data_IF_867338503458
#
_entry.id   IF_867338503458
#
_cell.length_a   1.000
_cell.length_b   1.000
_cell.length_c   1.000
_cell.angle_alpha   90.00
_cell.angle_beta   90.00
_cell.angle_gamma   90.00
#
_symmetry.space_group_name_H-M   'P 1'
#
loop_
_entity.id
_entity.type
_entity.pdbx_description
1 polymer ?
#
# COMPACT_ATOMS: atom_id res chain seq x y z
N UNK A 1 8.99 3.45 36.08
CA UNK A 1 7.43 3.78 35.43
C UNK A 1 7.77 5.08 34.18
N UNK A 2 9.03 4.23 33.95
CA UNK A 2 8.65 5.29 31.89
C UNK A 2 7.76 4.33 30.81
N UNK A 3 6.88 5.25 30.25
CA UNK A 3 6.44 4.17 29.12
C UNK A 3 7.44 3.54 27.93
N UNK A 4 6.70 2.69 27.09
CA UNK A 4 8.05 2.18 26.30
C UNK A 4 8.10 3.00 25.18
N UNK A 5 7.64 4.37 25.38
CA UNK A 5 7.49 5.29 23.71
C UNK A 5 8.17 6.79 24.19
N UNK A 6 8.13 6.61 25.86
CA UNK A 6 8.97 8.53 26.21
C UNK A 6 8.84 8.18 27.85
N UNK A 7 10.37 8.19 27.41
CA UNK A 7 11.29 9.03 28.76
C UNK A 7 10.79 9.71 30.06
N UNK A 8 9.68 10.56 29.50
CA UNK A 8 9.50 11.50 30.65
C UNK A 8 8.41 10.86 31.93
N UNK A 9 9.36 11.86 33.00
CA UNK A 9 8.64 11.09 34.25
C UNK A 9 6.91 11.35 34.75
N UNK A 10 6.26 10.81 35.04
CA UNK A 10 4.47 10.77 35.00
C UNK A 10 4.10 11.95 36.35
N UNK A 11 5.07 13.02 36.18
CA UNK A 11 4.74 14.09 37.13
C UNK A 11 4.14 15.84 36.29
N UNK A 12 3.43 16.36 37.23
CA UNK A 12 2.99 16.97 36.37
C UNK A 12 3.76 18.38 37.07
N UNK A 13 4.01 19.01 35.94
CA UNK A 13 5.25 19.94 35.85
C UNK A 13 5.46 20.97 37.41
N UNK A 14 4.58 21.29 37.72
CA UNK A 14 4.48 22.15 39.50
C UNK A 14 5.00 20.87 40.59
N UNK A 15 4.51 19.73 40.17
CA UNK A 15 5.16 18.70 41.34
C UNK A 15 6.58 18.66 41.11
N UNK A 16 6.90 18.07 39.94
CA UNK A 16 8.09 18.18 39.49
C UNK A 16 9.42 19.28 40.28
N UNK A 17 9.09 20.15 39.96
CA UNK A 17 9.63 21.43 40.40
C UNK A 17 9.47 21.32 42.14
N UNK A 18 8.56 20.89 42.69
CA UNK A 18 8.75 20.71 43.86
C UNK A 18 9.53 19.83 44.69
N UNK A 19 9.67 18.66 43.84
CA UNK A 19 10.20 17.71 44.22
C UNK A 19 11.94 17.56 44.11
N UNK A 20 12.11 18.55 42.47
CA UNK A 20 13.84 18.70 42.62
C UNK A 20 14.36 19.90 43.35
N UNK A 21 13.31 20.52 44.15
CA UNK A 21 13.68 21.27 45.04
C UNK A 21 14.43 20.52 46.04
N UNK A 22 13.54 19.73 46.89
CA UNK A 22 13.50 18.81 47.85
C UNK A 22 14.75 18.43 47.86
N UNK A 23 15.53 17.34 46.29
CA UNK A 23 16.22 16.45 45.81
C UNK A 23 17.74 17.24 45.70
N UNK A 24 17.42 18.80 45.78
CA UNK A 24 18.59 19.61 45.52
C UNK A 24 19.21 19.47 46.51
N UNK A 25 18.77 19.64 48.13
CA UNK A 25 18.88 20.08 49.39
C UNK A 25 20.20 19.29 49.54
N UNK A 26 21.57 19.43 50.18
CA UNK A 26 23.03 18.83 50.47
C UNK A 26 22.86 17.82 51.15
N UNK A 27 22.16 18.36 52.31
CA UNK A 27 22.04 18.41 53.95
C UNK A 27 20.85 17.24 54.31
N UNK A 28 20.52 16.32 53.11
CA UNK A 28 19.26 15.50 53.22
C UNK A 28 19.47 13.93 53.51
N UNK A 29 19.39 13.42 54.50
CA UNK A 29 19.41 11.99 55.41
C UNK A 29 19.66 11.00 54.17
N UNK A 30 19.87 9.82 54.43
CA UNK A 30 19.89 8.71 53.37
C UNK A 30 18.13 8.10 53.73
N UNK A 31 17.86 8.17 55.07
CA UNK A 31 16.17 8.12 55.48
C UNK A 31 15.11 8.95 54.56
N UNK A 32 15.27 9.99 54.62
CA UNK A 32 14.92 11.07 53.91
C UNK A 32 14.72 11.18 52.37
N UNK A 33 15.75 10.89 51.65
CA UNK A 33 16.05 10.38 50.21
C UNK A 33 14.84 8.76 49.92
N UNK A 34 15.59 8.23 50.77
CA UNK A 34 14.29 7.09 50.57
C UNK A 34 12.98 7.50 51.03
N UNK A 35 12.60 8.17 51.97
CA UNK A 35 11.05 8.16 51.79
C UNK A 35 10.85 9.31 50.59
N UNK A 36 11.55 10.38 49.89
CA UNK A 36 11.38 11.21 49.03
C UNK A 36 10.98 10.46 47.82
N UNK A 37 11.73 9.11 47.27
CA UNK A 37 11.73 8.56 46.78
C UNK A 37 10.84 7.44 46.59
N UNK A 38 9.97 6.83 47.95
CA UNK A 38 8.55 6.47 47.56
C UNK A 38 7.54 7.29 47.59
N UNK A 39 7.79 8.37 48.19
CA UNK A 39 6.16 9.52 47.80
C UNK A 39 6.56 9.60 46.13
N UNK A 40 7.34 10.04 45.65
CA UNK A 40 7.35 10.36 44.27
C UNK A 40 7.11 8.82 43.39
N UNK A 41 7.15 7.59 43.51
CA UNK A 41 6.86 6.71 42.90
C UNK A 41 5.20 6.57 43.44
N UNK A 42 4.69 6.76 44.48
CA UNK A 42 3.61 6.92 44.95
C UNK A 42 3.02 7.65 44.50
N UNK A 43 2.71 8.40 43.80
CA UNK A 43 2.58 9.77 42.79
C UNK A 43 2.41 9.55 41.40
N UNK A 44 3.49 9.28 40.79
CA UNK A 44 3.67 8.43 39.51
C UNK A 44 2.81 7.34 39.13
N UNK A 45 2.44 6.60 40.49
CA UNK A 45 1.49 6.04 40.37
C UNK A 45 0.04 5.97 40.21
N UNK A 46 -0.56 7.14 40.20
CA UNK A 46 -1.43 7.87 40.35
C UNK A 46 -1.73 8.49 39.55
N UNK A 47 -0.99 8.72 38.81
CA UNK A 47 -0.87 9.44 37.22
C UNK A 47 -1.11 8.33 35.73
N UNK A 48 -2.02 8.16 35.30
CA UNK A 48 -2.36 7.55 34.24
C UNK A 48 -2.24 7.65 33.12
N UNK A 49 -2.32 9.04 32.24
CA UNK A 49 -1.80 9.64 30.96
C UNK A 49 -0.92 10.05 31.63
N UNK A 50 0.31 9.68 30.78
CA UNK A 50 1.27 10.73 30.64
C UNK A 50 0.88 12.57 30.27
N UNK A 51 1.85 13.17 31.05
CA UNK A 51 1.55 15.20 30.41
C UNK A 51 1.66 15.41 29.14
N UNK A 52 2.66 14.83 28.17
CA UNK A 52 3.75 14.87 27.81
C UNK A 52 3.40 14.31 26.49
N UNK A 53 2.48 13.40 26.73
CA UNK A 53 1.91 12.61 25.60
C UNK A 53 1.11 11.85 25.25
N UNK A 54 0.22 11.87 26.23
CA UNK A 54 -1.08 11.68 26.57
C UNK A 54 -1.80 10.08 26.53
N UNK A 55 -0.48 9.08 26.18
CA UNK A 55 -0.27 7.75 26.25
C UNK A 55 -0.86 7.24 27.59
N UNK A 56 -1.81 6.30 27.93
CA UNK A 56 -2.47 5.64 29.01
C UNK A 56 -1.37 4.48 29.32
N UNK A 57 -1.17 4.42 30.45
CA UNK A 57 -0.29 3.36 30.87
C UNK A 57 -0.99 1.91 31.01
N UNK A 58 -1.29 1.44 30.32
CA UNK A 58 -2.00 -0.13 30.35
C UNK A 58 -1.32 -0.90 31.72
N UNK A 59 -1.94 -0.96 32.56
CA UNK A 59 -1.64 -2.18 33.73
C UNK A 59 -2.21 -3.52 33.35
N UNK A 60 -1.50 -4.23 32.81
CA UNK A 60 -1.82 -5.52 32.77
C UNK A 60 -0.41 -5.91 33.74
N UNK A 61 -1.30 -7.34 34.18
CA UNK A 61 -0.73 -8.15 35.71
C UNK A 61 0.75 -8.64 35.27
N UNK A 62 2.05 -7.96 34.95
CA UNK A 62 3.06 -8.43 34.33
C UNK A 62 4.20 -7.38 34.83
N UNK A 63 5.23 -7.33 34.97
CA UNK A 63 6.39 -6.38 34.65
C UNK A 63 6.60 -5.67 33.23
N UNK A 64 5.78 -4.43 33.35
CA UNK A 64 5.96 -3.74 32.26
C UNK A 64 7.18 -3.45 31.76
N UNK A 65 8.45 -3.21 31.99
CA UNK A 65 10.10 -3.44 32.19
C UNK A 65 10.23 -3.91 30.45
N UNK A 66 11.10 -3.33 29.72
CA UNK A 66 11.63 -3.98 28.74
C UNK A 66 13.02 -4.89 29.00
N UNK A 67 13.24 -5.56 28.43
CA UNK A 67 13.88 -7.06 28.71
C UNK A 67 15.54 -6.00 28.82
N UNK A 68 15.80 -4.70 27.94
CA UNK A 68 16.88 -4.17 28.78
C UNK A 68 16.90 -3.10 29.63
N UNK A 69 15.60 -3.14 30.22
CA UNK A 69 15.77 -2.08 31.37
C UNK A 69 15.84 -2.98 32.47
N UNK A 70 15.74 -4.76 32.53
CA UNK A 70 15.76 -5.37 33.34
C UNK A 70 17.13 -5.96 33.40
N UNK A 71 17.98 -6.10 32.44
CA UNK A 71 19.17 -6.21 32.63
C UNK A 71 20.03 -5.08 32.63
N UNK A 72 19.85 -3.65 32.63
CA UNK A 72 20.82 -2.57 33.12
C UNK A 72 20.14 -2.95 35.35
N UNK A 73 19.13 -3.33 34.99
CA UNK A 73 18.72 -2.96 36.77
C UNK A 73 19.62 -4.59 37.66
N UNK A 74 19.85 -5.82 36.68
CA UNK A 74 20.62 -6.82 37.31
C UNK A 74 22.30 -6.01 37.17
N UNK A 75 23.14 -5.67 36.11
CA UNK A 75 24.10 -4.97 36.15
C UNK A 75 24.77 -3.78 37.55
N UNK A 76 23.55 -3.02 37.00
CA UNK A 76 23.21 -2.23 38.89
C UNK A 76 23.64 -2.50 39.80
N UNK A 77 22.45 -3.84 40.12
CA UNK A 77 22.74 -4.62 41.29
C UNK A 77 24.10 -5.63 41.43
N UNK A 78 24.66 -6.38 40.38
CA UNK A 78 26.32 -6.91 40.23
C UNK A 78 26.91 -5.42 41.16
N UNK A 79 27.07 -4.77 40.63
CA UNK A 79 28.57 -3.48 40.52
C UNK A 79 28.17 -3.10 42.19
N UNK A 80 26.90 -3.07 42.46
CA UNK A 80 26.73 -2.96 44.37
C UNK A 80 27.27 -3.71 45.54
N UNK A 81 27.39 -4.96 44.51
CA UNK A 81 27.72 -6.50 45.08
C UNK A 81 28.86 -6.23 45.30
N UNK A 82 29.66 -5.62 44.52
CA UNK A 82 31.14 -5.82 44.00
C UNK A 82 31.78 -4.51 44.98
N UNK A 83 31.08 -3.80 44.55
CA UNK A 83 31.41 -2.40 45.29
C UNK A 83 31.46 -2.84 47.14
N UNK A 84 30.69 -3.86 47.50
CA UNK A 84 30.64 -4.47 48.86
C UNK A 84 31.50 -5.14 48.81
N UNK A 85 31.79 -6.32 48.60
CA UNK A 85 32.77 -7.14 48.60
C UNK A 85 34.13 -6.12 48.56
N UNK A 86 34.12 -5.22 47.85
CA UNK A 86 35.73 -4.81 48.03
C UNK A 86 35.92 -3.67 49.40
N UNK A 87 34.79 -3.27 49.95
CA UNK A 87 34.91 -2.49 51.12
C UNK A 87 35.16 -3.34 52.31
N UNK A 88 34.44 -4.97 52.32
CA UNK A 88 34.27 -5.90 53.37
C UNK A 88 35.80 -6.92 53.06
N UNK A 89 36.31 -6.58 52.21
CA UNK A 89 37.43 -7.33 52.19
C UNK A 89 37.41 -8.93 51.67
N UNK A 90 36.70 -9.25 51.02
CA UNK A 90 35.93 -10.17 50.33
C UNK A 90 37.31 -11.55 49.74
N UNK A 91 36.82 -12.74 49.69
CA UNK A 91 37.94 -13.67 49.41
C UNK A 91 38.07 -13.35 47.76
N UNK A 92 38.90 -13.51 47.88
CA UNK A 92 39.27 -13.27 45.70
C UNK A 92 38.78 -13.86 44.90
N UNK A 93 38.09 -15.34 45.50
CA UNK A 93 37.86 -16.31 44.39
C UNK A 93 36.02 -15.38 44.81
N UNK A 94 35.31 -14.94 45.87
CA UNK A 94 33.66 -14.41 45.54
C UNK A 94 34.36 -13.12 44.52
N UNK A 95 35.48 -12.19 44.43
CA UNK A 95 35.62 -10.98 43.84
C UNK A 95 35.70 -11.40 42.05
N UNK A 96 36.40 -12.79 41.87
CA UNK A 96 36.45 -13.00 40.35
C UNK A 96 35.20 -13.48 39.99
N UNK A 97 35.03 -14.15 40.51
CA UNK A 97 33.29 -14.57 40.48
C UNK A 97 32.22 -13.67 40.13
N UNK A 98 31.99 -12.92 40.81
CA UNK A 98 31.35 -11.32 41.21
C UNK A 98 32.19 -10.54 39.71
N UNK A 99 32.96 -10.64 39.15
CA UNK A 99 33.48 -10.22 38.00
C UNK A 99 32.82 -10.72 36.52
N UNK A 100 33.41 -12.08 36.87
CA UNK A 100 32.58 -13.08 35.60
C UNK A 100 31.11 -12.72 35.29
N UNK A 101 30.51 -12.60 36.31
CA UNK A 101 28.97 -12.36 36.19
C UNK A 101 28.74 -11.01 36.00
N UNK A 102 29.46 -9.87 35.68
CA UNK A 102 29.37 -8.59 35.73
C UNK A 102 29.23 -8.69 33.97
N UNK A 103 30.56 -9.29 33.76
CA UNK A 103 30.85 -8.89 32.27
C UNK A 103 29.99 -9.94 31.38
N UNK A 104 29.43 -11.04 32.16
CA UNK A 104 28.27 -11.86 31.00
C UNK A 104 27.31 -11.04 31.06
N UNK A 105 26.95 -10.27 32.40
CA UNK A 105 25.33 -9.40 31.67
C UNK A 105 25.83 -8.47 31.17
N UNK A 106 27.21 -7.95 30.97
CA UNK A 106 26.99 -6.60 29.81
C UNK A 106 27.11 -7.25 28.54
N UNK A 107 28.04 -8.23 28.92
CA UNK A 107 27.71 -8.86 27.37
C UNK A 107 26.59 -9.50 26.72
N UNK A 108 25.61 -9.84 27.17
CA UNK A 108 24.10 -10.12 27.03
C UNK A 108 23.57 -8.93 26.61
N UNK A 109 23.58 -7.64 27.49
CA UNK A 109 23.39 -6.87 27.02
C UNK A 109 22.95 -6.19 25.61
N UNK A 110 24.38 -6.55 24.99
CA UNK A 110 25.13 -6.12 23.75
C UNK A 110 24.39 -7.11 22.70
N UNK A 111 24.41 -8.06 23.15
CA UNK A 111 24.46 -9.29 22.26
C UNK A 111 24.40 -10.80 23.34
N UNK A 112 22.58 -10.87 23.07
CA UNK A 112 22.23 -11.81 23.75
C UNK A 112 22.11 -13.21 23.11
N UNK A 113 23.00 -13.51 21.64
CA UNK A 113 23.23 -14.71 21.09
C UNK A 113 24.44 -14.97 21.37
N UNK A 114 25.61 -14.57 22.32
CA UNK A 114 26.72 -15.02 22.52
C UNK A 114 27.37 -16.67 22.70
N UNK A 115 27.38 -17.49 21.72
CA UNK A 115 28.04 -18.73 22.28
C UNK A 115 28.94 -18.75 23.16
N UNK A 116 28.95 -19.69 23.87
CA UNK A 116 29.56 -20.19 24.79
C UNK A 116 29.57 -20.03 26.60
N UNK A 117 28.54 -19.50 26.51
CA UNK A 117 28.47 -19.60 28.05
C UNK A 117 27.83 -20.40 28.82
N UNK A 118 28.15 -20.55 29.86
CA UNK A 118 27.95 -21.57 31.06
C UNK A 118 26.41 -22.25 31.21
N UNK A 119 26.17 -23.51 31.52
CA UNK A 119 24.61 -23.73 30.73
C UNK A 119 24.00 -23.09 32.34
N UNK A 120 24.47 -22.64 33.40
CA UNK A 120 23.66 -21.77 34.40
C UNK A 120 23.93 -20.53 34.40
N UNK A 121 24.68 -19.60 33.70
CA UNK A 121 24.30 -18.41 33.67
C UNK A 121 23.88 -18.16 32.14
N UNK A 122 23.37 -18.86 31.76
CA UNK A 122 21.98 -19.07 30.78
C UNK A 122 21.15 -18.75 31.11
N UNK A 123 20.03 -17.19 30.10
CA UNK A 123 19.22 -16.77 30.25
C UNK A 123 18.27 -17.87 29.94
N UNK A 124 17.14 -18.04 30.81
CA UNK A 124 15.90 -19.25 30.62
C UNK A 124 14.87 -18.36 29.76
N UNK A 125 14.90 -17.18 29.40
CA UNK A 125 14.19 -17.02 28.20
C UNK A 125 15.14 -16.07 27.21
N UNK A 126 14.96 -16.41 26.06
CA UNK A 126 15.78 -15.34 24.82
C UNK A 126 15.34 -13.81 25.12
N UNK A 127 16.51 -13.16 25.20
CA UNK A 127 16.03 -11.80 25.67
C UNK A 127 16.76 -11.33 24.21
N UNK A 128 16.08 -9.82 24.11
CA UNK A 128 16.13 -9.35 22.62
C UNK A 128 17.17 -8.01 23.35
N UNK A 129 18.36 -8.62 22.93
CA UNK A 129 19.92 -7.25 23.37
C UNK A 129 19.29 -6.46 22.02
N UNK A 130 20.41 -5.96 21.90
CA UNK A 130 20.53 -4.49 21.54
C UNK A 130 20.99 -4.90 19.77
N UNK A 131 22.03 -5.53 20.01
CA UNK A 131 22.06 -6.17 18.21
C UNK A 131 21.04 -6.94 17.41
N UNK A 132 20.35 -7.98 18.28
CA UNK A 132 18.62 -7.92 17.99
C UNK A 132 17.81 -7.16 17.51
N UNK A 133 17.84 -6.20 17.77
CA UNK A 133 16.98 -5.17 17.59
C UNK A 133 17.48 -4.37 16.28
N UNK A 134 18.72 -4.16 15.83
CA UNK A 134 19.33 -3.61 15.02
C UNK A 134 18.94 -5.03 13.74
N UNK A 135 19.52 -5.81 14.15
CA UNK A 135 19.44 -7.26 13.39
C UNK A 135 18.36 -7.66 13.00
N UNK A 136 18.46 -8.55 11.81
CA UNK A 136 16.82 -9.37 11.31
C UNK A 136 15.66 -8.71 10.42
N UNK A 137 14.62 -9.56 10.03
CA UNK A 137 13.55 -8.87 9.43
C UNK A 137 13.06 -7.71 9.89
N UNK A 138 13.16 -8.13 11.31
CA UNK A 138 12.35 -7.28 12.21
C UNK A 138 13.13 -6.80 13.19
N UNK A 139 14.23 -6.45 12.35
CA UNK A 139 14.94 -5.27 12.88
C UNK A 139 14.48 -4.14 12.22
N UNK A 140 15.49 -3.12 12.99
CA UNK A 140 15.80 -1.44 12.86
C UNK A 140 15.95 -1.18 11.32
N UNK A 141 16.71 -1.70 10.45
CA UNK A 141 17.27 -1.52 9.41
C UNK A 141 16.66 -1.93 8.74
N UNK A 142 15.83 -3.43 8.43
CA UNK A 142 14.79 -3.55 7.39
C UNK A 142 13.61 -3.36 7.84
N UNK A 143 12.82 -3.21 8.96
CA UNK A 143 11.73 -2.90 9.02
C UNK A 143 11.68 -1.72 9.64
N UNK A 144 12.25 -0.64 9.55
CA UNK A 144 11.64 0.90 10.02
C UNK A 144 12.83 2.03 9.51
N UNK A 145 14.30 1.56 8.93
CA UNK A 145 14.56 2.14 8.02
C UNK A 145 14.63 1.95 6.49
N UNK A 146 14.52 0.80 5.66
CA UNK A 146 14.18 0.81 4.24
C UNK A 146 13.01 0.45 3.81
N UNK A 147 12.15 0.33 4.40
CA UNK A 147 10.72 0.19 4.28
C UNK A 147 9.71 0.36 5.48
N UNK A 148 8.84 1.61 5.88
CA UNK A 148 8.44 1.98 6.75
C UNK A 148 7.11 2.22 6.47
N UNK A 149 5.96 1.46 7.68
CA UNK A 149 5.01 1.98 7.44
C UNK A 149 4.36 3.57 6.94
N UNK A 150 3.59 4.03 5.67
CA UNK A 150 3.16 4.85 5.42
C UNK A 150 1.87 5.44 5.57
N UNK A 151 1.54 6.83 5.80
CA UNK A 151 0.44 7.56 5.95
C UNK A 151 -0.01 7.79 4.79
N UNK A 152 -1.55 7.83 4.47
CA UNK A 152 -2.40 8.29 3.17
C UNK A 152 -1.43 7.14 2.20
N UNK A 153 -1.92 5.97 2.53
CA UNK A 153 -2.13 4.74 2.01
C UNK A 153 -3.58 4.46 2.05
N UNK A 154 -4.16 3.46 0.95
CA UNK A 154 -5.65 2.39 1.45
C UNK A 154 -5.08 1.02 0.84
N UNK A 155 -5.81 0.43 1.14
CA UNK A 155 -5.51 -0.97 0.23
C UNK A 155 -7.21 -1.88 0.13
N UNK A 156 -7.16 -2.20 -0.87
CA UNK A 156 -8.78 -2.89 -1.49
C UNK A 156 -8.31 -3.93 -2.14
N UNK A 157 -9.27 -4.54 -2.26
CA UNK A 157 -9.10 -5.65 -3.29
C UNK A 157 -9.79 -5.13 -4.91
N UNK A 158 -9.18 -5.27 -5.92
CA UNK A 158 -9.30 -4.62 -7.39
C UNK A 158 -11.01 -4.94 -7.89
N UNK A 159 -12.21 -4.62 -7.45
CA UNK A 159 -13.22 -4.42 -8.05
C UNK A 159 -13.11 -5.46 -9.03
N UNK A 160 -12.81 -6.22 -9.65
CA UNK A 160 -13.52 -6.29 -10.92
C UNK A 160 -12.61 -6.20 -12.40
N UNK A 161 -12.56 -6.29 -13.58
CA UNK A 161 -12.24 -5.64 -14.80
C UNK A 161 -13.26 -4.73 -15.08
N UNK A 162 -12.80 -3.70 -15.11
CA UNK A 162 -14.19 -2.58 -15.99
C UNK A 162 -13.43 -2.28 -16.90
N UNK A 163 -14.14 -3.08 -17.93
CA UNK A 163 -13.55 -2.44 -19.75
C UNK A 163 -13.18 -0.85 -20.03
N UNK A 164 -14.90 -0.47 -19.49
CA UNK A 164 -15.08 1.54 -19.77
C UNK A 164 -13.90 1.93 -19.36
N UNK A 165 -13.05 1.80 -18.69
CA UNK A 165 -11.77 2.76 -17.78
C UNK A 165 -10.63 2.85 -18.94
N UNK A 166 -10.32 3.92 -18.67
CA UNK A 166 -8.90 4.29 -19.07
C UNK A 166 -7.89 3.45 -18.72
N UNK A 167 -6.90 3.43 -19.49
CA UNK A 167 -5.32 2.51 -18.96
C UNK A 167 -4.62 3.02 -18.17
N UNK A 168 -4.82 4.68 -17.87
CA UNK A 168 -4.31 5.21 -16.97
C UNK A 168 -5.22 5.65 -15.79
N UNK A 169 -6.44 5.00 -16.08
CA UNK A 169 -7.81 5.58 -14.79
C UNK A 169 -8.02 4.39 -13.83
N UNK A 170 -8.03 4.68 -12.33
CA UNK A 170 -8.33 3.40 -11.28
C UNK A 170 -9.41 3.85 -10.63
N UNK A 171 -10.35 2.72 -10.84
CA UNK A 171 -11.59 2.88 -9.86
C UNK A 171 -11.21 3.25 -8.54
N UNK A 172 -11.80 4.29 -7.83
CA UNK A 172 -11.61 4.53 -6.36
C UNK A 172 -12.71 4.21 -5.60
N UNK A 173 -13.42 3.24 -4.88
CA UNK A 173 -14.68 3.90 -3.47
C UNK A 173 -14.20 4.78 -3.15
N UNK A 174 -15.83 5.41 -2.97
CA UNK A 174 -16.37 6.73 -2.48
C UNK A 174 -15.53 6.57 -1.02
N UNK A 175 -15.91 5.42 -0.37
CA UNK A 175 -15.04 5.04 1.09
C UNK A 175 -13.95 5.70 1.33
N UNK A 176 -12.83 5.04 0.42
CA UNK A 176 -11.34 5.48 0.17
C UNK A 176 -11.43 6.49 0.14
N UNK A 177 -12.00 7.52 -0.86
CA UNK A 177 -11.68 8.96 -2.04
C UNK A 177 -12.18 9.88 -0.50
N UNK A 178 -13.33 9.61 0.65
CA UNK A 178 -13.38 10.53 1.66
C UNK A 178 -12.44 10.61 2.11
N UNK A 179 -11.57 9.21 2.64
CA UNK A 179 -10.81 9.08 3.60
C UNK A 179 -9.19 9.97 3.27
N UNK A 180 -9.04 9.09 1.66
CA UNK A 180 -7.57 9.56 1.60
C UNK A 180 -8.24 11.32 1.29
N UNK A 181 -7.25 12.64 1.81
CA UNK A 181 -7.13 13.55 1.23
C UNK A 181 -5.80 13.81 0.85
N UNK A 182 -6.13 14.71 -0.10
CA UNK A 182 -4.69 15.97 -0.62
C UNK A 182 -4.80 17.33 0.06
N UNK A 183 -3.70 17.46 0.57
CA UNK A 183 -3.45 18.99 1.47
C UNK A 183 -3.02 19.76 -0.40
N UNK A 184 -4.47 20.98 -0.99
CA UNK A 184 -4.25 21.85 -1.77
C UNK A 184 -3.86 22.90 -1.22
N UNK A 185 -3.18 23.90 -1.64
CA UNK A 185 -2.96 25.04 -1.24
C UNK A 185 -3.63 25.79 -2.13
N UNK A 186 -4.46 27.29 -1.11
CA UNK A 186 -5.60 28.07 -1.53
C UNK A 186 -4.76 29.20 -2.07
N UNK A 187 -4.78 29.30 -3.59
CA UNK A 187 -4.50 29.98 -4.45
C UNK A 187 -6.09 31.07 -4.91
N UNK A 188 -5.94 32.42 -5.85
CA UNK A 188 -6.90 32.60 -6.16
C UNK A 188 -7.44 31.93 -7.14
N UNK A 189 -6.87 31.51 -8.03
CA UNK A 189 -7.57 30.72 -8.95
C UNK A 189 -8.44 29.26 -8.40
N UNK A 190 -8.05 28.78 -7.40
CA UNK A 190 -9.31 27.76 -6.91
C UNK A 190 -9.42 28.05 -4.91
N UNK A 191 -9.96 29.40 -4.74
CA UNK A 191 -10.64 29.57 -3.93
C UNK A 191 -11.94 29.45 -3.89
N UNK A 192 -12.82 29.49 -4.83
CA UNK A 192 -14.04 29.41 -5.18
C UNK A 192 -14.52 28.06 -5.19
N UNK A 193 -13.59 27.16 -5.99
CA UNK A 193 -14.17 25.76 -5.21
C UNK A 193 -13.37 24.88 -4.29
N UNK A 194 -12.50 25.67 -3.54
CA UNK A 194 -11.82 24.92 -2.07
C UNK A 194 -13.38 25.55 -1.64
N UNK A 195 -13.85 26.69 -1.59
CA UNK A 195 -14.97 27.11 -0.83
C UNK A 195 -16.26 26.36 -0.85
N UNK A 196 -16.18 25.88 -2.02
CA UNK A 196 -17.99 24.66 -1.99
C UNK A 196 -17.39 23.66 -1.59
N UNK A 197 -15.53 22.74 -1.87
CA UNK A 197 -15.38 22.13 -0.61
C UNK A 197 -15.72 21.97 0.59
N UNK A 198 -15.16 22.66 1.14
CA UNK A 198 -15.45 23.28 2.61
C UNK A 198 -16.92 23.50 2.80
N UNK A 199 -17.72 23.47 1.92
CA UNK A 199 -19.52 23.67 2.41
C UNK A 199 -19.91 22.52 2.36
N UNK A 200 -19.91 21.65 1.46
CA UNK A 200 -19.60 20.49 1.40
C UNK A 200 -19.82 19.61 2.65
N UNK A 201 -18.54 19.93 3.58
CA UNK A 201 -18.10 19.12 4.51
C UNK A 201 -17.25 17.35 4.03
N UNK A 202 -17.08 17.02 4.72
CA UNK A 202 -16.41 15.51 4.51
C UNK A 202 -17.50 14.33 4.25
N UNK A 203 -18.66 14.37 4.44
CA UNK A 203 -19.56 13.20 4.12
C UNK A 203 -20.07 13.17 2.45
N UNK A 204 -19.97 14.05 2.25
CA UNK A 204 -20.43 14.54 0.75
C UNK A 204 -18.93 14.57 -0.36
N UNK A 205 -18.81 13.41 -1.51
CA UNK A 205 -17.79 13.80 -2.42
C UNK A 205 -18.22 14.64 -3.28
N UNK A 206 -17.90 15.77 -3.78
CA UNK A 206 -16.76 15.99 -3.63
C UNK A 206 -16.50 17.24 -2.22
N UNK A 207 -15.62 16.94 -1.39
CA UNK A 207 -15.58 17.76 -0.20
C UNK A 207 -14.58 17.66 0.32
N UNK A 208 -14.35 18.21 1.85
CA UNK A 208 -13.02 18.57 2.57
C UNK A 208 -12.74 18.26 4.04
N UNK A 209 -11.91 17.72 4.75
CA UNK A 209 -12.07 17.36 6.09
C UNK A 209 -11.28 18.22 6.95
N UNK A 210 -10.39 19.08 6.74
CA UNK A 210 -9.99 19.97 7.41
C UNK A 210 -9.07 20.89 6.68
N UNK A 211 -9.22 21.97 7.52
CA UNK A 211 -8.67 23.49 7.14
C UNK A 211 -7.67 23.69 7.83
N UNK A 212 -6.17 24.34 7.49
CA UNK A 212 -5.45 24.43 7.99
C UNK A 212 -4.72 25.94 7.87
N UNK A 213 -4.96 26.87 9.01
CA UNK A 213 -4.28 28.26 8.41
C UNK A 213 -2.88 28.41 8.50
N UNK A 214 -2.60 29.55 7.81
CA UNK A 214 -1.39 29.24 7.39
C UNK A 214 -0.13 29.86 8.35
N UNK A 215 -1.11 30.75 9.11
CA UNK A 215 -0.72 31.98 10.20
C UNK A 215 0.14 31.09 11.01
N UNK A 216 -0.75 30.09 11.79
CA UNK A 216 -0.87 29.71 13.00
C UNK A 216 -0.27 28.15 12.96
N UNK A 217 -0.88 27.50 11.49
CA UNK A 217 -0.39 26.04 11.38
C UNK A 217 -1.83 25.56 12.58
N UNK A 218 -3.15 26.04 12.86
CA UNK A 218 -3.72 25.48 13.55
C UNK A 218 -4.14 24.71 12.57
N UNK A 219 -4.33 23.05 12.52
CA UNK A 219 -6.16 22.27 11.77
C UNK A 219 -7.16 22.16 12.35
N UNK A 220 -7.91 23.14 11.56
CA UNK A 220 -9.33 22.77 12.13
C UNK A 220 -9.96 21.80 11.41
N UNK A 221 -10.52 20.79 12.26
CA UNK A 221 -10.59 19.78 11.34
C UNK A 221 -12.41 19.52 12.00
N UNK A 222 -12.88 19.64 10.25
CA UNK A 222 -14.49 19.88 10.41
C UNK A 222 -15.40 18.36 10.93
N UNK A 223 -14.58 17.87 11.56
CA UNK A 223 -15.55 16.46 12.11
C UNK A 223 -14.49 16.06 13.62
N UNK A 224 -15.08 15.54 14.39
CA UNK A 224 -13.93 14.14 15.60
C UNK A 224 -15.40 13.47 15.83
N UNK A 225 -14.37 11.82 15.65
CA UNK A 225 -15.23 10.80 15.93
C UNK A 225 -14.31 9.71 15.84
N UNK A 226 -13.76 8.85 17.44
CA UNK A 226 -13.15 7.94 17.29
C UNK A 226 -13.35 6.70 17.35
N UNK A 227 -14.71 6.05 17.29
CA UNK A 227 -15.48 4.55 17.23
C UNK A 227 -16.24 4.31 16.23
N UNK A 228 -15.78 3.81 14.62
CA UNK A 228 -16.23 2.80 13.90
C UNK A 228 -15.12 2.58 12.87
N UNK A 229 -14.61 1.15 12.83
CA UNK A 229 -13.96 0.55 11.77
C UNK A 229 -13.67 -0.40 12.76
N UNK A 230 -13.83 -0.83 13.73
CA UNK A 230 -13.17 -2.67 14.33
C UNK A 230 -14.41 -3.66 13.42
N UNK A 231 -15.47 -3.01 12.58
CA UNK A 231 -16.42 -4.45 12.39
C UNK A 231 -16.62 -4.86 11.25
N UNK A 232 -15.29 -4.50 10.23
CA UNK A 232 -15.87 -5.07 8.91
C UNK A 232 -14.74 -5.97 8.43
N UNK A 233 -14.94 -6.96 9.07
CA UNK A 233 -14.06 -8.59 8.91
C UNK A 233 -14.64 -9.19 7.45
N UNK A 234 -14.61 -8.62 6.14
CA UNK A 234 -14.28 -9.16 5.18
C UNK A 234 -13.59 -10.16 5.00
N UNK A 235 -13.54 -11.03 4.10
CA UNK A 235 -12.94 -11.89 3.55
C UNK A 235 -13.38 -11.72 2.07
N UNK A 236 -13.06 -12.31 0.93
CA UNK A 236 -13.30 -12.62 -0.73
C UNK A 236 -12.22 -12.49 -1.56
N UNK A 237 -11.33 -13.48 -1.78
CA UNK A 237 -10.57 -13.87 -3.20
C UNK A 237 -9.95 -13.18 -3.81
N UNK A 238 -9.10 -12.61 -3.64
CA UNK A 238 -7.84 -12.04 -3.49
C UNK A 238 -6.65 -11.83 -5.14
N UNK A 239 -7.00 -10.56 -4.61
CA UNK A 239 -5.49 -9.56 -4.76
C UNK A 239 -5.94 -8.12 -4.69
N UNK A 240 -4.83 -7.83 -3.56
CA UNK A 240 -4.94 -6.53 -2.65
C UNK A 240 -3.49 -5.55 -3.60
N UNK A 241 -4.29 -4.46 -3.81
CA UNK A 241 -3.57 -3.55 -4.26
C UNK A 241 -3.50 -2.19 -3.36
N UNK A 242 -2.09 -1.88 -3.20
CA UNK A 242 -1.94 -0.41 -2.55
C UNK A 242 -2.08 0.75 -3.35
N UNK A 243 -2.90 1.21 -2.86
CA UNK A 243 -3.18 2.94 -3.15
C UNK A 243 -2.00 3.98 -2.43
N UNK A 244 -1.44 4.90 -2.97
CA UNK A 244 -0.53 5.83 -1.94
C UNK A 244 -1.26 7.09 -3.20
N UNK A 245 -1.31 8.36 -1.85
CA UNK A 245 -2.14 9.68 -2.87
C UNK A 245 -0.68 10.38 -2.56
N UNK A 246 0.06 10.79 -3.25
CA UNK A 246 1.84 12.08 -3.33
C UNK A 246 0.66 12.58 -2.59
N UNK A 247 1.36 13.37 -1.98
CA UNK A 247 1.34 14.71 -0.63
C UNK A 247 1.40 15.93 -1.23
N UNK A 248 2.80 16.26 -2.20
CA UNK A 248 3.14 17.36 -2.29
C UNK A 248 2.80 17.59 -4.29
N UNK A 249 3.41 18.22 -4.54
CA UNK A 249 2.95 19.36 -5.95
C UNK A 249 4.39 17.72 -6.94
N UNK A 250 5.52 18.52 -5.99
CA UNK A 250 6.57 17.57 -6.49
C UNK A 250 6.64 16.52 -7.36
N UNK A 251 6.01 15.76 -6.06
CA UNK A 251 5.66 13.88 -5.83
C UNK A 251 4.55 13.28 -7.13
N UNK A 252 3.82 14.37 -7.17
CA UNK A 252 2.40 14.20 -8.08
C UNK A 252 3.10 14.39 -9.86
N UNK A 253 3.72 15.45 -9.24
CA UNK A 253 4.57 15.60 -10.99
C UNK A 253 5.61 14.04 -11.28
N UNK A 254 6.27 13.96 -10.62
CA UNK A 254 7.32 12.93 -10.52
C UNK A 254 6.65 11.43 -11.06
N UNK A 255 5.46 11.17 -10.31
CA UNK A 255 4.67 10.11 -10.19
C UNK A 255 3.66 10.54 -11.52
N UNK A 256 2.94 11.57 -11.86
CA UNK A 256 2.77 11.30 -13.40
C UNK A 256 3.67 11.39 -14.61
N UNK A 257 4.77 11.86 -14.77
CA UNK A 257 5.61 12.48 -15.24
C UNK A 257 6.52 11.03 -15.95
N UNK A 258 7.02 10.22 -14.58
CA UNK A 258 7.84 8.77 -14.69
C UNK A 258 7.28 7.62 -14.45
N UNK A 259 5.55 7.70 -13.97
CA UNK A 259 5.69 6.60 -13.05
C UNK A 259 3.82 6.17 -13.92
N UNK A 260 3.71 7.31 -14.58
CA UNK A 260 2.15 6.92 -15.52
C UNK A 260 2.40 5.99 -16.79
N UNK A 261 0.91 5.19 -16.65
CA UNK A 261 1.33 4.52 -17.52
C UNK A 261 1.28 4.33 -19.02
N UNK A 262 0.90 5.68 -19.67
CA UNK A 262 1.26 5.72 -20.97
C UNK A 262 2.78 5.80 -21.09
N UNK A 263 3.97 6.45 -20.35
CA UNK A 263 4.85 6.78 -20.37
C UNK A 263 5.94 4.99 -20.34
N UNK A 264 5.01 4.30 -19.90
CA UNK A 264 5.95 2.85 -19.32
C UNK A 264 4.68 1.86 -19.87
N UNK A 265 4.32 1.85 -21.26
CA UNK A 265 3.75 0.57 -21.90
C UNK A 265 4.83 -0.21 -22.42
N UNK A 266 6.15 0.04 -22.79
CA UNK A 266 7.20 -1.12 -23.09
C UNK A 266 8.37 -0.76 -21.71
N UNK A 267 8.85 -2.57 -21.70
CA UNK A 267 9.70 -2.93 -21.30
C UNK A 267 10.91 -2.28 -20.93
N UNK A 268 11.71 -1.48 -20.10
CA UNK A 268 13.03 -1.43 -20.22
C UNK A 268 14.13 -2.65 -20.65
N UNK A 269 13.69 -3.77 -19.93
CA UNK A 269 14.59 -4.87 -20.39
C UNK A 269 14.28 -5.78 -21.97
N UNK A 270 13.37 -5.93 -22.51
CA UNK A 270 13.47 -6.49 -24.04
C UNK A 270 12.80 -5.35 -24.86
N UNK A 271 12.43 -4.40 -24.80
CA UNK A 271 11.92 -3.39 -25.29
C UNK A 271 10.35 -3.88 -26.17
N UNK A 272 10.09 -5.23 -25.40
CA UNK A 272 8.46 -5.29 -25.74
C UNK A 272 7.15 -4.40 -25.07
N UNK A 273 6.42 -4.37 -25.91
CA UNK A 273 5.06 -3.65 -25.14
C UNK A 273 4.62 -4.70 -24.15
N UNK A 274 4.72 -4.76 -22.78
CA UNK A 274 3.47 -5.11 -21.57
C UNK A 274 2.24 -4.79 -21.46
N UNK A 275 1.27 -4.06 -22.03
CA UNK A 275 0.46 -3.29 -22.26
C UNK A 275 0.13 -3.84 -23.18
N UNK A 276 -1.20 -4.71 -23.77
CA UNK A 276 -1.54 -5.30 -25.14
C UNK A 276 -2.85 -5.82 -24.80
N UNK A 277 -3.92 -5.91 -25.93
CA UNK A 277 -5.01 -6.49 -25.29
C UNK A 277 -5.14 -7.96 -25.19
N UNK A 278 -6.14 -8.68 -24.32
CA UNK A 278 -5.73 -9.74 -23.65
C UNK A 278 -6.66 -10.52 -23.73
N UNK A 279 -7.05 -11.91 -23.53
CA UNK A 279 -8.16 -12.69 -23.42
C UNK A 279 -9.43 -12.60 -24.62
N UNK A 280 -10.71 -12.03 -24.34
CA UNK A 280 -11.57 -11.57 -25.27
C UNK A 280 -11.60 -10.51 -25.58
N UNK A 281 -10.61 -9.34 -25.74
CA UNK A 281 -10.65 -8.68 -26.95
C UNK A 281 -9.92 -9.14 -27.99
N UNK A 282 -8.87 -10.48 -27.84
CA UNK A 282 -8.20 -10.69 -28.88
C UNK A 282 -9.14 -11.69 -29.71
N UNK A 283 -9.94 -12.81 -29.13
CA UNK A 283 -10.88 -13.44 -29.64
C UNK A 283 -12.11 -12.54 -30.20
N UNK A 284 -12.57 -11.41 -29.60
CA UNK A 284 -13.71 -10.57 -30.66
C UNK A 284 -12.93 -9.73 -31.55
N UNK A 285 -11.60 -9.58 -31.51
CA UNK A 285 -11.17 -9.09 -32.89
C UNK A 285 -10.94 -10.14 -33.65
N UNK A 286 -10.86 -11.30 -33.50
CA UNK A 286 -10.23 -12.09 -34.37
C UNK A 286 -11.83 -12.50 -35.57
N UNK A 287 -13.19 -12.84 -34.01
CA UNK A 287 -14.22 -13.27 -34.77
C UNK A 287 -14.78 -11.96 -35.34
N UNK A 288 -14.53 -10.81 -35.08
CA UNK A 288 -14.89 -9.71 -35.88
C UNK A 288 -14.41 -9.32 -37.67
N UNK A 289 -12.49 -9.88 -37.20
CA UNK A 289 -12.34 -9.92 -38.63
C UNK A 289 -12.34 -11.00 -39.59
N UNK A 290 -13.14 -11.81 -38.96
CA UNK A 290 -13.34 -13.27 -40.39
C UNK A 290 -13.56 -13.02 -41.99
N UNK A 291 -13.80 -13.84 -42.57
CA UNK A 291 -14.10 -13.34 -43.71
C UNK A 291 -15.61 -13.45 -43.84
N UNK A 292 -16.13 -14.51 -42.81
CA UNK A 292 -17.63 -14.79 -43.07
C UNK A 292 -18.78 -13.80 -42.40
N UNK A 293 -17.78 -12.84 -41.63
CA UNK A 293 -19.16 -11.87 -40.77
C UNK A 293 -19.07 -10.53 -41.45
N UNK A 294 -20.25 -10.86 -41.29
CA UNK A 294 -21.08 -9.84 -42.35
C UNK A 294 -21.92 -8.94 -41.20
N UNK A 295 -21.74 -7.17 -41.44
CA UNK A 295 -22.60 -7.00 -40.50
C UNK A 295 -23.73 -6.11 -41.13
N UNK A 296 -24.97 -6.06 -40.38
CA UNK A 296 -26.15 -5.56 -40.85
C UNK A 296 -25.63 -3.48 -40.55
N UNK A 297 -26.37 -2.72 -41.30
CA UNK A 297 -26.54 -1.40 -40.99
C UNK A 297 -26.75 -1.16 -39.42
N UNK A 298 -27.68 -1.74 -39.20
CA UNK A 298 -28.19 -1.49 -37.35
C UNK A 298 -26.45 -1.46 -36.61
N UNK A 299 -26.48 -3.07 -36.47
CA UNK A 299 -25.15 -3.11 -36.17
C UNK A 299 -24.08 -2.07 -36.39
N UNK A 300 -23.69 -2.16 -37.42
CA UNK A 300 -22.45 -1.35 -37.78
C UNK A 300 -22.91 -0.01 -37.24
N UNK A 301 -23.84 0.84 -37.04
CA UNK A 301 -23.82 1.96 -36.63
C UNK A 301 -24.06 1.74 -35.35
N UNK A 302 -24.79 0.98 -34.26
CA UNK A 302 -24.02 0.42 -33.11
C UNK A 302 -22.90 0.78 -33.06
N UNK A 303 -21.89 -0.63 -33.26
CA UNK A 303 -20.32 -0.51 -32.78
C UNK A 303 -19.77 0.64 -33.25
N UNK A 304 -20.21 1.95 -34.40
CA UNK A 304 -19.46 2.86 -34.62
C UNK A 304 -20.15 3.74 -33.48
N UNK A 305 -21.48 3.94 -32.67
CA UNK A 305 -21.89 4.44 -31.85
C UNK A 305 -20.71 4.16 -30.44
N UNK A 306 -21.03 3.01 -30.28
CA UNK A 306 -19.63 2.40 -28.97
C UNK A 306 -18.15 3.27 -29.23
N UNK A 307 -17.21 3.48 -30.27
CA UNK A 307 -16.44 3.93 -30.57
C UNK A 307 -16.56 5.64 -30.21
N UNK A 308 -17.92 6.37 -30.28
CA UNK A 308 -18.11 7.58 -29.83
C UNK A 308 -18.24 7.46 -28.21
N UNK A 309 -19.03 6.81 -27.64
CA UNK A 309 -19.07 7.19 -26.06
C UNK A 309 -17.78 6.70 -25.34
N UNK A 310 -16.73 6.22 -25.82
CA UNK A 310 -15.23 6.14 -25.25
C UNK A 310 -14.90 7.28 -25.18
N UNK A 311 -15.11 8.44 -26.09
CA UNK A 311 -14.44 9.29 -25.93
C UNK A 311 -15.07 10.82 -25.48
N UNK A 312 -14.61 11.06 -24.08
CA UNK A 312 -14.79 12.59 -24.08
C UNK A 312 -13.78 13.22 -24.42
N UNK A 313 -14.00 13.04 -25.71
CA UNK A 313 -13.06 14.44 -26.57
C UNK A 313 -13.69 14.57 -28.14
N UNK A 314 -14.60 15.50 -27.93
CA UNK A 314 -15.10 16.58 -28.94
C UNK A 314 -15.42 15.31 -30.43
N UNK A 315 -15.32 14.48 -30.79
CA UNK A 315 -15.82 13.82 -31.73
C UNK A 315 -17.27 13.76 -31.97
N UNK A 316 -17.97 14.58 -32.96
CA UNK A 316 -19.19 15.33 -32.78
C UNK A 316 -19.82 13.88 -34.27
N UNK A 317 -19.30 13.51 -34.93
CA UNK A 317 -19.49 13.21 -36.23
C UNK A 317 -18.47 11.82 -36.78
N UNK A 318 -18.96 10.57 -37.01
CA UNK A 318 -17.97 9.37 -37.96
C UNK A 318 -18.55 9.07 -38.96
N UNK A 319 -17.86 8.90 -39.76
CA UNK A 319 -18.36 8.80 -41.11
C UNK A 319 -18.41 7.33 -41.56
N UNK A 320 -19.20 6.64 -41.93
CA UNK A 320 -19.05 5.33 -41.64
C UNK A 320 -18.51 5.29 -43.21
N UNK A 321 -17.68 3.72 -43.65
CA UNK A 321 -17.74 3.52 -45.02
C UNK A 321 -18.49 2.98 -45.15
N UNK A 322 -18.35 3.10 -46.82
CA UNK A 322 -19.20 2.31 -48.36
C UNK A 322 -19.48 0.86 -47.98
N UNK A 323 -20.61 0.42 -48.12
CA UNK A 323 -21.12 -0.81 -47.43
C UNK A 323 -19.99 -1.96 -48.95
N UNK A 324 -19.42 -3.31 -48.08
CA UNK A 324 -19.23 -4.06 -49.10
C UNK A 324 -20.05 -4.94 -50.23
N UNK A 325 -20.95 -4.87 -49.61
CA UNK A 325 -21.89 -5.61 -50.59
C UNK A 325 -23.26 -4.27 -50.68
N UNK A 326 -23.83 -4.30 -51.98
CA UNK A 326 -25.28 -3.05 -51.77
C UNK A 326 -26.57 -3.91 -52.41
N UNK A 327 -26.06 -5.27 -52.63
CA UNK A 327 -27.38 -5.95 -53.32
C UNK A 327 -26.72 -7.83 -52.99
N UNK A 328 -27.94 -8.35 -52.46
CA UNK A 328 -29.64 -8.45 -52.30
C UNK A 328 -29.70 -6.62 -51.32
N UNK A 329 -28.76 -7.38 -50.35
CA UNK A 329 -28.69 -6.33 -49.14
C UNK A 329 -27.59 -5.59 -48.41
N UNK A 330 -27.44 -4.28 -47.43
CA UNK A 330 -26.57 -3.80 -47.20
C UNK A 330 -25.37 -4.36 -46.48
N UNK A 331 -24.35 -4.62 -46.59
CA UNK A 331 -23.70 -5.36 -45.56
C UNK A 331 -22.22 -5.08 -45.05
N UNK A 332 -21.65 -4.93 -44.46
CA UNK A 332 -20.31 -4.20 -43.98
C UNK A 332 -19.36 -5.70 -43.68
N UNK A 333 -18.11 -5.46 -43.89
CA UNK A 333 -17.38 -6.64 -43.21
C UNK A 333 -16.83 -6.01 -42.03
N UNK A 334 -16.54 -7.50 -40.60
CA UNK A 334 -16.02 -6.57 -39.71
C UNK A 334 -14.30 -5.72 -39.66
N UNK A 335 -13.63 -6.42 -40.77
CA UNK A 335 -12.42 -5.90 -41.38
C UNK A 335 -12.59 -4.11 -42.16
N UNK A 336 -13.90 -3.76 -42.21
CA UNK A 336 -14.06 -2.32 -42.40
C UNK A 336 -14.56 -1.88 -41.17
N UNK A 337 -14.89 -2.44 -40.14
CA UNK A 337 -14.98 -1.58 -39.06
C UNK A 337 -13.94 -1.64 -38.04
N UNK A 338 -12.93 -2.76 -38.21
CA UNK A 338 -11.49 -2.16 -37.65
C UNK A 338 -10.86 -0.96 -38.41
N UNK A 339 -11.01 -0.47 -39.44
CA UNK A 339 -10.12 0.56 -40.22
C UNK A 339 -11.25 1.90 -39.48
N UNK A 340 -12.34 1.37 -38.67
CA UNK A 340 -12.97 3.14 -38.16
C UNK A 340 -11.71 3.05 -36.62
N UNK A 341 -11.52 1.71 -36.45
CA UNK A 341 -10.49 1.78 -34.44
C UNK A 341 -9.76 2.44 -35.42
N UNK A 342 -8.76 1.86 -36.27
CA UNK A 342 -7.10 2.30 -36.26
C UNK A 342 -6.99 3.87 -37.20
N UNK A 343 -8.19 4.32 -37.92
CA UNK A 343 -8.42 5.74 -38.53
C UNK A 343 -8.64 6.79 -37.61
N UNK A 344 -8.26 7.90 -37.35
CA UNK A 344 -8.00 9.10 -36.87
C UNK A 344 -8.81 9.92 -38.23
N UNK A 345 -9.88 9.45 -38.79
CA UNK A 345 -10.60 10.31 -39.84
C UNK A 345 -9.99 11.07 -41.17
N UNK A 346 -9.67 10.23 -42.01
CA UNK A 346 -10.23 11.11 -42.97
C UNK A 346 -8.73 11.47 -44.39
N UNK A 347 -8.01 10.46 -44.31
CA UNK A 347 -6.37 10.74 -45.36
C UNK A 347 -5.81 9.50 -45.80
N UNK A 348 -6.13 8.18 -45.63
CA UNK A 348 -5.29 7.01 -46.19
C UNK A 348 -6.64 5.94 -46.24
N UNK A 349 -7.32 5.79 -47.14
CA UNK A 349 -7.60 3.92 -47.21
C UNK A 349 -6.42 3.19 -46.78
N UNK A 350 -6.79 2.68 -45.85
CA UNK A 350 -5.41 1.61 -45.70
C UNK A 350 -5.76 0.02 -45.80
N UNK A 351 -5.53 -0.51 -47.04
CA UNK A 351 -5.85 -1.58 -46.92
C UNK A 351 -5.24 -2.24 -45.44
N UNK A 352 -6.01 -3.17 -45.10
CA UNK A 352 -5.81 -4.18 -43.83
C UNK A 352 -5.32 -5.20 -43.92
N UNK A 353 -4.62 -5.78 -45.38
CA UNK A 353 -3.91 -7.14 -45.53
C UNK A 353 -2.23 -6.48 -45.59
N UNK A 354 -2.14 -5.65 -44.30
CA UNK A 354 -0.53 -5.71 -44.06
C UNK A 354 0.05 -7.02 -43.50
N UNK A 355 0.84 -7.82 -43.84
CA UNK A 355 1.84 -8.38 -42.55
C UNK A 355 2.99 -7.91 -42.30
N UNK A 356 3.24 -7.45 -41.64
CA UNK A 356 4.88 -7.00 -41.53
C UNK A 356 5.36 -7.33 -40.06
N UNK A 357 6.44 -7.47 -40.30
CA UNK A 357 7.36 -7.82 -38.64
C UNK A 357 7.31 -6.80 -38.09
N UNK A 358 7.00 -6.88 -36.56
CA UNK A 358 6.91 -6.23 -35.02
C UNK A 358 7.69 -5.08 -35.91
N UNK A 359 7.00 -3.84 -35.26
CA UNK A 359 8.34 -2.21 -35.32
C UNK A 359 7.76 -1.81 -34.23
N UNK A 360 8.64 -1.13 -33.12
CA UNK A 360 8.72 -0.50 -32.14
C UNK A 360 7.60 0.52 -32.35
N UNK A 361 6.57 0.37 -31.11
CA UNK A 361 5.31 1.66 -31.67
C UNK A 361 6.15 2.59 -30.59
N UNK A 362 6.27 4.01 -31.24
CA UNK A 362 6.46 4.95 -31.19
C UNK A 362 6.17 6.31 -31.28
N UNK A 363 4.47 6.18 -31.38
CA UNK A 363 3.60 7.39 -31.56
C UNK A 363 2.95 7.26 -30.20
N UNK A 364 2.51 8.39 -30.34
CA UNK A 364 1.11 9.09 -28.84
C UNK A 364 -0.31 8.67 -29.07
N UNK A 365 -0.81 7.43 -29.99
CA UNK A 365 -1.71 7.38 -30.62
C UNK A 365 -2.32 6.11 -29.34
N UNK A 366 -3.58 6.16 -28.65
CA UNK A 366 -4.40 5.20 -27.92
C UNK A 366 -4.98 4.34 -28.78
N UNK A 367 -4.76 3.51 -29.19
CA UNK A 367 -5.18 1.89 -29.82
C UNK A 367 -5.53 1.18 -28.80
N UNK A 368 -5.56 0.77 -27.94
CA UNK A 368 -5.98 0.14 -26.92
C UNK A 368 -7.60 0.42 -26.00
N UNK A 369 -8.11 1.54 -25.85
CA UNK A 369 -9.18 1.96 -25.55
C UNK A 369 -10.52 1.65 -26.78
N UNK A 370 -9.74 1.67 -27.58
CA UNK A 370 -10.74 1.16 -28.99
C UNK A 370 -11.41 0.12 -29.36
N UNK A 371 -10.10 -1.00 -28.87
CA UNK A 371 -10.43 -2.27 -28.30
C UNK A 371 -10.81 -2.72 -27.31
N UNK A 372 -11.98 -2.06 -26.56
CA UNK A 372 -12.74 -2.43 -25.62
C UNK A 372 -13.75 -2.75 -26.45
N UNK A 373 -14.37 -2.42 -27.25
CA UNK A 373 -15.33 -2.38 -28.41
C UNK A 373 -16.07 -3.83 -28.81
N UNK A 374 -14.72 -4.30 -28.59
CA UNK A 374 -14.77 -6.06 -29.35
C UNK A 374 -15.52 -6.65 -28.16
N UNK A 375 -15.29 -6.29 -26.50
CA UNK A 375 -16.09 -6.90 -25.67
C UNK A 375 -17.58 -6.55 -25.92
N UNK A 376 -18.00 -5.69 -26.08
CA UNK A 376 -19.85 -5.34 -26.48
C UNK A 376 -19.91 -6.04 -27.65
N UNK A 377 -19.09 -6.24 -28.34
CA UNK A 377 -19.66 -7.23 -30.09
C UNK A 377 -19.59 -8.28 -29.51
N UNK A 378 -18.22 -9.29 -28.71
CA UNK A 378 -18.49 -10.59 -28.16
C UNK A 378 -19.65 -10.71 -27.52
N UNK A 379 -20.18 -10.04 -26.11
CA UNK A 379 -21.28 -10.21 -25.65
C UNK A 379 -22.83 -9.85 -26.66
N UNK A 380 -22.33 -9.74 -27.92
CA UNK A 380 -23.84 -9.87 -28.49
C UNK A 380 -23.93 -10.75 -29.40
N UNK A 381 -22.48 -11.18 -29.90
CA UNK A 381 -22.56 -12.69 -30.63
C UNK A 381 -22.67 -13.97 -29.67
N UNK A 382 -22.10 -14.15 -28.05
CA UNK A 382 -22.34 -14.62 -27.87
C UNK A 382 -20.75 -15.46 -27.98
N UNK A 383 -19.74 -16.19 -27.19
CA UNK A 383 -18.82 -16.90 -27.06
C UNK A 383 -18.76 -17.89 -26.23
N UNK A 384 -19.17 -19.26 -26.11
CA UNK A 384 -18.99 -20.31 -25.09
C UNK A 384 -18.72 -21.12 -25.65
N UNK A 385 -17.60 -22.02 -25.01
CA UNK A 385 -17.22 -23.34 -25.15
C UNK A 385 -17.41 -24.30 -24.36
N UNK A 386 -17.79 -25.70 -24.77
CA UNK A 386 -18.40 -26.70 -24.00
C UNK A 386 -17.52 -28.00 -23.79
N UNK A 387 -18.26 -29.02 -23.67
CA UNK A 387 -17.83 -30.64 -23.51
C UNK A 387 -17.59 -30.91 -24.99
N UNK A 388 -18.49 -30.48 -25.93
CA UNK A 388 -18.54 -30.75 -27.25
C UNK A 388 -17.29 -30.32 -28.39
N UNK A 389 -16.88 -29.24 -27.93
CA UNK A 389 -15.45 -28.56 -28.21
C UNK A 389 -14.19 -29.43 -28.04
N UNK A 390 -13.89 -30.15 -26.81
CA UNK A 390 -13.28 -30.91 -26.32
C UNK A 390 -13.44 -32.66 -26.59
N UNK A 391 -14.37 -32.79 -27.40
CA UNK A 391 -14.47 -34.61 -27.77
C UNK A 391 -14.23 -34.56 -28.65
N UNK A 392 -13.06 -35.27 -28.56
CA UNK A 392 -12.64 -36.21 -30.29
C UNK A 392 -13.42 -37.04 -30.49
N UNK A 393 -13.31 -36.41 -32.15
CA UNK A 393 -14.25 -37.51 -32.89
C UNK A 393 -13.58 -38.93 -32.95
N UNK A 394 -14.65 -40.01 -32.68
CA UNK A 394 -14.50 -41.66 -33.13
C UNK A 394 -13.60 -42.27 -34.01
N UNK A 395 -13.03 -41.42 -34.71
CA UNK A 395 -12.42 -41.53 -35.95
C UNK A 395 -10.41 -41.42 -35.31
N UNK A 396 -10.66 -40.09 -34.67
CA UNK A 396 -9.38 -39.27 -34.27
C UNK A 396 -8.55 -40.36 -32.43
N UNK A 397 -9.90 -41.04 -32.05
CA UNK A 397 -9.86 -42.16 -30.86
C UNK A 397 -9.07 -43.61 -31.84
N UNK A 398 -9.40 -43.47 -32.96
CA UNK A 398 -8.87 -45.21 -33.70
C UNK A 398 -7.54 -44.75 -33.67
N UNK A 399 -7.52 -44.15 -34.38
CA UNK A 399 -5.72 -43.50 -35.01
C UNK A 399 -4.86 -43.43 -33.86
N UNK A 400 -5.27 -42.32 -32.50
CA UNK A 400 -4.52 -42.31 -31.31
C UNK A 400 -4.72 -43.88 -30.82
N UNK A 401 -5.41 -44.79 -31.15
CA UNK A 401 -5.33 -46.41 -30.69
C UNK A 401 -4.31 -46.81 -31.03
N UNK A 402 -3.95 -46.69 -32.67
CA UNK A 402 -3.69 -46.99 -33.28
C UNK A 402 -2.01 -46.65 -32.89
N UNK A 403 -1.80 -45.65 -33.01
CA UNK A 403 -0.44 -45.03 -32.48
C UNK A 403 0.42 -45.20 -31.42
N UNK A 404 -0.68 -45.06 -30.35
CA UNK A 404 -0.15 -46.02 -29.19
C UNK A 404 0.40 -47.46 -28.67
N UNK A 405 -0.35 -48.21 -30.27
CA UNK A 405 -0.01 -49.66 -30.26
C UNK A 405 1.23 -50.39 -31.00
N UNK A 406 1.66 -48.64 -31.74
CA UNK A 406 2.92 -49.24 -32.94
C UNK A 406 3.30 -48.33 -31.86
N UNK A 407 3.62 -47.27 -31.17
CA UNK A 407 4.83 -47.09 -30.24
C UNK A 407 4.87 -45.63 -30.38
#
# INVERSE_FOLDING_TARGET
ASLQSCSGLLLQDDQRANYLRLASNPNLDYLGRKALHKNIIATCKKTNPCPKCGRHNEVKSGTTEDDLTMKLSEIILINDVLQKYKKDGAPIKALNEAWDQLQIHVALYLNSELSGLPLEQRPKKPLRGLAQRLKGKHGRFRENLSGKRVDFSARTVVISPDPNLQIDEVGVPLHIALTLTFPEIVNEYNIERMKMLVRNGTDIHPGANYVVDRSTGIKRLLKFNECVCTPYNADFDGDEMNLHVPQTYEARAEANILMGVKNNLVTPRSGEPLVAAIQDFITGAYLLTHKDTYLTYSEACRFAASIIDCRSRKRKRIRLPFPAILKPVRLWTGKQLMELVISECNTSSKMLNLSTPNKNYSGDAEFCIEVTQFHTYLSERGFSVGIGDVTPTPQLLKEKAKLLNEG
#
